data_IF_389218936927
#
_entry.id   IF_389218936927
#
_cell.length_a   1.000
_cell.length_b   1.000
_cell.length_c   1.000
_cell.angle_alpha   90.00
_cell.angle_beta   90.00
_cell.angle_gamma   90.00
#
_symmetry.space_group_name_H-M   'P 1'
#
loop_
_entity.id
_entity.type
_entity.pdbx_description
1 polymer ?
#
# COMPACT_ATOMS: atom_id res chain seq x y z
N UNK A 1 28.09 12.55 -0.36
CA UNK A 1 27.12 13.74 -0.80
C UNK A 1 25.64 13.21 -0.62
N UNK A 2 24.87 13.15 0.60
CA UNK A 2 23.30 12.70 0.58
C UNK A 2 22.59 13.09 -0.63
N UNK A 3 22.30 12.61 -1.51
CA UNK A 3 21.52 13.30 -2.37
C UNK A 3 20.31 14.12 -2.29
N UNK A 4 19.80 15.16 -2.73
CA UNK A 4 18.84 16.19 -2.19
C UNK A 4 17.26 15.02 -1.96
N UNK A 5 16.66 14.99 -1.49
CA UNK A 5 15.37 14.25 -1.23
C UNK A 5 14.49 14.89 -2.19
N UNK A 6 13.47 13.77 -3.32
CA UNK A 6 12.70 14.22 -3.90
C UNK A 6 11.69 13.69 -3.15
N UNK A 7 10.95 15.14 -3.47
CA UNK A 7 9.41 15.65 -2.84
C UNK A 7 8.82 14.89 -3.08
N UNK A 8 8.83 14.93 -4.81
CA UNK A 8 7.51 14.01 -5.46
C UNK A 8 7.04 12.97 -4.77
N UNK A 9 8.35 11.94 -4.62
CA UNK A 9 7.96 10.54 -4.21
C UNK A 9 7.54 10.60 -2.58
N UNK A 10 7.79 11.74 -1.74
CA UNK A 10 7.08 11.83 -0.32
C UNK A 10 5.59 12.07 -1.01
N UNK A 11 5.29 12.90 -1.98
CA UNK A 11 4.06 13.20 -2.40
C UNK A 11 3.11 11.85 -2.62
N UNK A 12 3.90 11.16 -3.81
CA UNK A 12 2.85 10.21 -3.98
C UNK A 12 3.00 8.98 -2.73
N UNK A 13 4.02 9.06 -1.55
CA UNK A 13 3.88 8.00 -0.74
C UNK A 13 2.52 8.19 -0.22
N UNK A 14 2.38 10.09 0.37
CA UNK A 14 1.55 10.92 1.13
C UNK A 14 -0.22 10.39 0.44
N UNK A 15 -0.29 10.48 -1.13
CA UNK A 15 -1.34 9.94 -2.11
C UNK A 15 -1.85 8.58 -1.73
N UNK A 16 -0.64 7.75 -1.68
CA UNK A 16 -0.58 6.18 -1.85
C UNK A 16 -1.35 5.78 0.05
N UNK A 17 -1.22 6.44 1.10
CA UNK A 17 -1.33 6.14 2.08
C UNK A 17 -2.42 7.27 2.51
N UNK A 18 -3.18 8.18 1.58
CA UNK A 18 -4.57 8.70 1.76
C UNK A 18 -5.51 7.69 1.02
N UNK A 19 -4.63 7.36 0.33
CA UNK A 19 -5.77 6.69 -0.77
C UNK A 19 -6.19 5.10 0.10
N UNK A 20 -5.30 4.74 0.53
CA UNK A 20 -5.56 3.25 1.36
C UNK A 20 -6.78 3.62 3.00
N UNK A 21 -6.78 4.87 3.15
CA UNK A 21 -7.76 5.13 4.13
C UNK A 21 -9.31 5.31 3.29
N UNK A 22 -8.86 5.68 2.14
CA UNK A 22 -10.31 5.60 1.69
C UNK A 22 -10.53 5.13 1.07
N UNK A 23 -10.28 3.78 0.80
CA UNK A 23 -10.44 2.80 0.37
C UNK A 23 -10.53 1.71 1.47
N UNK A 24 -10.45 1.97 3.01
CA UNK A 24 -10.72 1.43 4.20
C UNK A 24 -12.62 2.01 4.26
N UNK A 25 -12.92 3.02 4.32
CA UNK A 25 -13.89 4.14 4.08
C UNK A 25 -15.28 3.04 3.74
N UNK A 26 -14.72 2.63 2.32
CA UNK A 26 -15.43 1.78 1.49
C UNK A 26 -15.59 0.51 2.31
N UNK A 27 -14.77 -0.13 2.66
CA UNK A 27 -14.91 -1.21 3.34
C UNK A 27 -15.73 -1.45 5.01
N UNK A 28 -15.69 -0.18 5.59
CA UNK A 28 -16.15 0.11 6.40
C UNK A 28 -17.81 0.55 6.43
N UNK A 29 -18.12 0.99 6.19
CA UNK A 29 -19.26 1.56 6.08
C UNK A 29 -20.22 0.69 4.93
N UNK A 30 -20.00 -0.48 4.68
CA UNK A 30 -21.43 -1.57 4.32
C UNK A 30 -21.59 -1.57 2.73
N UNK A 31 -20.75 -0.63 1.78
CA UNK A 31 -20.61 -0.37 0.80
C UNK A 31 -20.43 -1.60 -0.44
N UNK A 32 -20.18 -3.01 0.29
CA UNK A 32 -20.32 -4.73 -0.54
C UNK A 32 -21.45 -4.70 -0.04
N UNK A 33 -22.24 -4.70 0.95
CA UNK A 33 -23.42 -5.10 0.83
C UNK A 33 -24.64 -4.30 0.22
N UNK A 34 -24.32 -3.25 -0.51
CA UNK A 34 -25.64 -2.27 -1.35
C UNK A 34 -25.75 -2.78 -2.51
N UNK A 35 -27.02 -2.66 -3.14
CA UNK A 35 -26.99 -2.34 -4.40
C UNK A 35 -26.51 -1.78 -5.07
N UNK A 36 -26.05 -2.54 -6.84
CA UNK A 36 -25.52 -1.24 -7.11
C UNK A 36 -26.81 -0.07 -8.14
N UNK A 37 -27.45 0.82 -7.59
CA UNK A 37 -27.94 1.16 -7.74
C UNK A 37 -28.20 3.34 -7.67
N UNK A 38 -28.49 3.99 -9.01
CA UNK A 38 -28.10 5.00 -8.80
C UNK A 38 -27.22 5.95 -8.33
N UNK A 39 -27.56 7.51 -8.58
CA UNK A 39 -26.56 8.33 -8.54
C UNK A 39 -25.04 8.28 -7.55
N UNK A 40 -25.42 8.17 -6.21
CA UNK A 40 -24.71 7.66 -4.99
C UNK A 40 -23.92 7.05 -5.20
N UNK A 41 -24.58 5.47 -5.15
CA UNK A 41 -23.52 4.27 -5.38
C UNK A 41 -22.85 4.19 -7.06
N UNK A 42 -22.87 5.42 -7.90
CA UNK A 42 -22.25 5.57 -9.10
C UNK A 42 -21.20 6.48 -8.72
N UNK A 43 -21.31 7.26 -8.12
CA UNK A 43 -20.12 8.20 -7.09
C UNK A 43 -19.14 7.75 -6.48
N UNK A 44 -19.61 6.29 -5.37
CA UNK A 44 -18.85 5.88 -4.34
C UNK A 44 -18.12 4.71 -5.16
N UNK A 45 -18.34 4.07 -6.80
CA UNK A 45 -17.66 3.03 -6.92
C UNK A 45 -16.48 3.88 -8.16
N UNK A 46 -16.99 5.30 -8.27
CA UNK A 46 -16.07 6.38 -8.89
C UNK A 46 -14.47 6.26 -7.75
N UNK A 47 -15.16 6.53 -7.13
CA UNK A 47 -13.99 7.35 -5.62
C UNK A 47 -13.42 6.08 -5.08
N UNK A 48 -13.99 4.78 -5.18
CA UNK A 48 -13.04 3.70 -4.60
C UNK A 48 -11.92 3.04 -5.96
N UNK A 49 -12.61 3.30 -6.90
CA UNK A 49 -11.76 2.85 -8.37
C UNK A 49 -10.68 3.89 -8.02
N UNK A 50 -10.79 4.64 -8.21
CA UNK A 50 -10.12 5.82 -8.11
C UNK A 50 -8.45 5.75 -6.94
N UNK A 51 -9.34 5.56 -6.16
CA UNK A 51 -7.85 5.30 -4.58
C UNK A 51 -7.82 3.40 -4.46
N UNK A 52 -8.44 2.64 -5.08
CA UNK A 52 -7.32 1.08 -5.44
C UNK A 52 -5.99 1.28 -5.76
N UNK A 53 -5.28 2.50 -6.05
CA UNK A 53 -4.00 2.54 -7.26
C UNK A 53 -3.02 2.66 -5.40
N UNK A 54 -3.67 2.62 -4.47
CA UNK A 54 -2.85 2.64 -2.64
C UNK A 54 -1.80 1.56 -3.07
N UNK A 55 -1.99 0.59 -2.67
CA UNK A 55 -0.86 -0.71 -2.77
C UNK A 55 0.25 -0.64 -4.10
N UNK A 56 -0.60 -0.51 -5.36
CA UNK A 56 0.15 -0.18 -6.41
C UNK A 56 1.11 0.86 -6.80
N UNK A 57 0.74 1.88 -5.78
CA UNK A 57 1.96 3.38 -5.90
C UNK A 57 3.35 2.88 -4.69
N UNK A 58 2.60 1.92 -3.68
CA UNK A 58 3.92 1.61 -2.64
C UNK A 58 4.55 0.64 -3.42
N UNK A 59 4.14 -0.19 -4.18
CA UNK A 59 5.01 -1.22 -5.00
C UNK A 59 6.05 -0.58 -5.95
N UNK A 60 5.69 0.24 -6.53
CA UNK A 60 6.06 1.15 -7.45
C UNK A 60 7.61 1.87 -7.15
N UNK A 61 6.21 2.54 -6.22
CA UNK A 61 7.90 3.86 -4.60
C UNK A 61 9.15 2.54 -4.85
N UNK A 62 8.41 1.08 -3.93
CA UNK A 62 9.83 0.43 -3.56
C UNK A 62 10.27 -0.01 -5.05
N UNK A 63 10.12 -0.69 -5.56
CA UNK A 63 10.82 -0.53 -7.19
C UNK A 63 11.84 0.76 -7.55
N UNK A 64 11.27 1.70 -7.66
CA UNK A 64 11.97 2.78 -8.02
C UNK A 64 13.06 3.24 -7.05
N UNK A 65 12.98 2.90 -5.64
CA UNK A 65 13.79 3.47 -4.45
C UNK A 65 14.46 2.34 -4.48
N UNK A 66 14.39 1.04 -4.38
CA UNK A 66 15.32 0.19 -4.13
C UNK A 66 16.45 -0.52 -5.16
N UNK A 67 16.05 -0.45 -6.35
CA UNK A 67 15.98 -1.13 -7.63
C UNK A 67 17.96 -1.26 -7.69
N UNK A 68 18.31 -0.54 -6.91
CA UNK A 68 20.02 -0.31 -6.94
C UNK A 68 20.93 -1.06 -5.76
N UNK A 69 19.51 -2.04 -4.86
CA UNK A 69 19.85 -2.62 -3.52
C UNK A 69 20.76 -4.35 -3.76
N UNK A 70 21.78 -3.99 -3.00
CA UNK A 70 22.77 -5.62 -3.30
C UNK A 70 22.38 -6.37 -2.32
N UNK A 71 22.84 -7.77 -2.20
CA UNK A 71 23.05 -8.67 -0.91
C UNK A 71 23.96 -8.01 -0.13
N UNK A 72 23.80 -7.37 1.37
CA UNK A 72 24.14 -7.32 2.17
C UNK A 72 23.56 -7.22 3.61
N UNK A 73 24.77 -7.41 4.75
CA UNK A 73 23.99 -7.28 6.12
C UNK A 73 23.44 -6.16 6.61
N UNK A 74 23.74 -4.61 5.80
CA UNK A 74 23.60 -3.41 6.27
C UNK A 74 22.13 -3.55 5.52
N UNK A 75 21.80 -4.09 4.43
CA UNK A 75 20.30 -4.07 3.42
C UNK A 75 19.60 -4.60 4.64
N UNK A 76 19.84 -6.13 5.26
CA UNK A 76 18.43 -6.82 5.50
C UNK A 76 18.23 -6.58 6.96
N UNK A 77 19.57 -5.35 7.42
CA UNK A 77 19.26 -4.43 9.03
C UNK A 77 18.10 -3.33 9.06
N UNK A 78 17.85 -2.97 7.74
CA UNK A 78 16.87 -2.03 7.23
C UNK A 78 15.78 -2.78 7.77
N UNK A 79 15.25 -3.97 8.05
CA UNK A 79 13.95 -4.82 8.03
C UNK A 79 13.80 -4.09 9.54
N UNK A 80 14.56 -4.18 10.51
CA UNK A 80 14.19 -4.27 11.80
C UNK A 80 13.43 -2.85 12.02
N UNK A 81 13.93 -2.04 11.15
CA UNK A 81 13.20 -0.15 11.23
C UNK A 81 11.71 -0.77 11.19
N UNK A 82 11.17 -1.21 10.47
CA UNK A 82 9.94 -1.86 9.65
C UNK A 82 9.35 -2.96 10.49
N UNK A 83 10.29 -3.46 10.85
CA UNK A 83 9.18 -4.76 11.84
C UNK A 83 9.22 -4.33 13.67
N UNK A 84 10.06 -3.56 13.90
CA UNK A 84 9.89 -2.04 15.14
C UNK A 84 8.28 -1.41 15.21
N UNK A 85 8.39 -0.67 13.62
CA UNK A 85 6.88 -0.19 13.90
C UNK A 85 5.83 -0.88 13.72
N UNK A 86 5.76 -2.55 13.23
CA UNK A 86 4.49 -3.23 13.12
C UNK A 86 4.62 -3.43 14.90
N UNK A 87 5.67 -3.84 15.17
CA UNK A 87 5.59 -4.24 16.44
C UNK A 87 4.84 -3.67 17.47
N UNK A 88 5.02 -2.11 17.75
CA UNK A 88 4.70 -0.81 18.24
C UNK A 88 3.18 -0.88 18.13
N UNK A 89 2.68 -0.79 17.05
CA UNK A 89 1.33 -0.28 16.37
C UNK A 89 0.32 -1.89 16.59
N UNK A 90 1.32 -3.56 16.88
CA UNK A 90 0.20 -4.22 16.73
C UNK A 90 0.17 -4.57 18.37
N UNK A 91 1.29 -4.35 19.46
CA UNK A 91 0.65 -4.21 20.56
C UNK A 91 -0.37 -3.20 20.56
N UNK A 92 -0.38 -1.61 20.29
CA UNK A 92 -0.99 -0.69 20.60
C UNK A 92 -2.63 -1.56 20.30
N UNK A 93 -2.74 -1.87 18.98
CA UNK A 93 -4.15 -2.68 18.40
C UNK A 93 -4.60 -3.45 19.41
N UNK A 94 -3.74 -4.20 19.92
CA UNK A 94 -4.35 -5.64 20.41
C UNK A 94 -4.77 -5.09 22.02
N UNK A 95 -4.17 -4.04 22.84
CA UNK A 95 -4.51 -3.34 24.02
C UNK A 95 -5.81 -2.74 24.02
N UNK A 96 -6.15 -2.08 22.46
CA UNK A 96 -7.25 -1.15 22.03
C UNK A 96 -8.18 -2.22 21.71
N UNK A 97 -8.19 -3.35 20.97
CA UNK A 97 -9.12 -4.11 20.82
C UNK A 97 -9.22 -4.73 22.30
N UNK A 98 -8.57 -5.55 22.77
CA UNK A 98 -9.42 -5.66 23.96
C UNK A 98 -9.44 -5.10 24.79
N UNK A 99 -9.39 -3.54 25.00
CA UNK A 99 -10.40 -2.87 25.75
C UNK A 99 -11.47 -2.35 25.46
N UNK A 100 -11.90 -2.16 23.98
CA UNK A 100 -13.01 -1.98 23.16
C UNK A 100 -13.67 -2.94 23.14
N UNK A 101 -13.40 -4.40 23.52
CA UNK A 101 -14.58 -5.67 23.01
C UNK A 101 -14.81 -5.92 24.54
N UNK A 102 -14.06 -5.71 25.64
CA UNK A 102 -13.88 -5.73 26.80
C UNK A 102 -13.49 -7.56 26.88
N UNK A 103 -12.69 -7.66 25.90
CA UNK A 103 -11.98 -8.83 26.21
C UNK A 103 -10.83 -9.08 27.23
N UNK A 104 -10.27 -10.30 27.58
CA UNK A 104 -9.15 -11.31 28.17
C UNK A 104 -8.17 -11.46 26.74
N UNK A 105 -7.13 -11.17 26.45
CA UNK A 105 -6.23 -11.90 25.90
C UNK A 105 -5.01 -12.55 26.64
N UNK A 106 -4.83 -14.18 26.98
CA UNK A 106 -3.97 -14.49 27.47
C UNK A 106 -2.36 -14.33 26.83
N UNK A 107 -0.88 -14.62 27.26
CA UNK A 107 -0.05 -14.01 26.55
C UNK A 107 -0.08 -14.60 25.17
N UNK A 108 -0.12 -16.53 24.95
CA UNK A 108 -0.04 -17.08 24.12
C UNK A 108 -0.71 -16.36 22.95
N UNK A 109 -2.08 -16.30 23.08
CA UNK A 109 -2.52 -15.58 22.29
C UNK A 109 -2.16 -14.03 21.85
N UNK A 110 -1.63 -13.17 22.42
CA UNK A 110 -1.17 -11.95 21.96
C UNK A 110 0.05 -12.27 21.32
N UNK A 111 1.00 -13.36 21.79
CA UNK A 111 2.28 -13.42 20.93
C UNK A 111 2.26 -13.75 19.90
N UNK A 112 1.05 -15.08 19.56
CA UNK A 112 0.41 -15.55 18.01
C UNK A 112 -0.16 -14.49 17.15
N UNK A 113 -0.81 -13.55 17.79
CA UNK A 113 -1.27 -12.51 17.40
C UNK A 113 -0.68 -11.33 16.56
N UNK A 114 1.08 -11.17 17.32
CA UNK A 114 2.02 -10.65 16.54
C UNK A 114 3.18 -11.50 15.42
N UNK A 115 3.12 -12.71 16.11
CA UNK A 115 4.05 -13.51 15.13
C UNK A 115 3.16 -14.01 13.76
N UNK A 116 2.10 -13.89 13.62
CA UNK A 116 1.28 -14.40 12.27
C UNK A 116 0.63 -12.85 12.14
N UNK A 117 1.07 -11.91 11.98
CA UNK A 117 0.59 -11.13 11.04
C UNK A 117 -0.55 -10.32 11.60
N UNK A 118 -1.44 -10.89 12.63
CA UNK A 118 -3.16 -10.36 12.57
C UNK A 118 -2.88 -9.33 14.27
N UNK A 119 -1.86 -8.83 14.66
CA UNK A 119 -1.88 -8.16 15.52
C UNK A 119 -2.33 -6.41 15.27
N UNK A 120 -2.21 -6.24 13.95
CA UNK A 120 -3.06 -4.71 13.25
C UNK A 120 -3.92 -5.58 12.57
N UNK A 121 -5.74 -4.96 12.29
CA UNK A 121 -6.86 -5.47 11.25
C UNK A 121 -5.68 -5.42 9.95
N UNK A 122 -4.81 -4.40 9.52
CA UNK A 122 -4.44 -4.72 8.17
C UNK A 122 -3.38 -4.77 7.98
N UNK A 123 -2.40 -6.12 8.56
CA UNK A 123 -1.22 -6.15 8.74
C UNK A 123 -0.33 -6.82 7.19
N UNK A 124 -1.81 -7.59 6.70
CA UNK A 124 -1.27 -8.25 5.44
C UNK A 124 -0.04 -7.87 4.39
N UNK A 125 -0.17 -6.41 4.42
CA UNK A 125 0.60 -5.86 3.47
C UNK A 125 2.07 -5.81 3.77
N UNK A 126 2.30 -5.84 4.91
CA UNK A 126 3.43 -6.12 6.00
C UNK A 126 3.93 -7.50 5.85
N UNK A 127 3.34 -8.12 5.96
CA UNK A 127 3.70 -9.66 5.63
C UNK A 127 3.76 -10.11 3.80
N UNK A 128 3.24 -9.16 3.11
CA UNK A 128 3.42 -9.29 1.62
C UNK A 128 4.73 -8.46 1.36
N UNK A 129 5.28 -7.28 1.71
CA UNK A 129 6.15 -6.32 1.88
C UNK A 129 7.56 -6.83 2.37
N UNK A 130 7.81 -7.89 3.71
CA UNK A 130 8.48 -8.79 4.20
C UNK A 130 9.31 -9.19 3.57
N UNK A 131 8.30 -10.34 2.87
CA UNK A 131 8.24 -11.39 1.24
C UNK A 131 9.25 -10.50 0.50
N UNK A 132 8.38 -9.62 -0.15
CA UNK A 132 8.97 -8.89 -1.03
C UNK A 132 10.55 -7.85 -1.20
N UNK A 133 10.72 -7.52 0.49
CA UNK A 133 11.84 -7.24 0.67
C UNK A 133 13.18 -7.81 0.96
N UNK A 134 12.66 -9.13 1.03
CA UNK A 134 13.78 -10.21 1.39
C UNK A 134 14.39 -10.88 -0.27
N UNK A 135 13.52 -10.81 -1.15
CA UNK A 135 14.02 -11.10 -2.59
C UNK A 135 14.48 -10.02 -3.49
N UNK A 136 14.47 -8.76 -3.21
CA UNK A 136 14.77 -7.30 -3.82
C UNK A 136 16.15 -7.48 -4.39
N UNK A 137 17.57 -7.63 -3.41
CA UNK A 137 18.85 -7.72 -3.88
C UNK A 137 18.94 -8.78 -4.70
N UNK A 138 17.85 -10.43 -5.16
CA UNK A 138 18.60 -11.03 -6.13
C UNK A 138 17.22 -10.53 -7.80
N UNK A 139 15.79 -9.82 -7.30
CA UNK A 139 15.28 -9.55 -8.23
C UNK A 139 16.16 -8.30 -9.18
N UNK A 140 17.30 -7.75 -8.09
CA UNK A 140 17.87 -6.92 -8.77
C UNK A 140 19.16 -7.25 -9.74
N UNK A 141 19.54 -8.59 -9.21
CA UNK A 141 20.68 -9.57 -10.19
C UNK A 141 19.69 -9.70 -11.42
N UNK A 142 18.98 -10.34 -11.30
CA UNK A 142 17.81 -10.71 -12.67
C UNK A 142 17.82 -9.44 -13.55
N UNK A 143 17.38 -8.29 -13.03
CA UNK A 143 17.02 -7.07 -13.75
C UNK A 143 18.11 -6.27 -14.31
N UNK A 144 19.33 -6.15 -13.39
CA UNK A 144 20.85 -5.86 -14.15
C UNK A 144 21.17 -6.52 -14.99
N UNK A 145 20.93 -7.97 -14.79
CA UNK A 145 21.63 -9.08 -15.58
C UNK A 145 21.40 -9.31 -17.15
N UNK A 146 19.35 -8.43 -17.08
CA UNK A 146 19.51 -8.46 -18.07
C UNK A 146 19.79 -6.66 -18.82
N UNK A 147 20.44 -7.00 -20.54
CA UNK A 147 21.45 -6.11 -20.46
C UNK A 147 20.66 -5.17 -21.56
N UNK A 148 20.39 -3.69 -21.59
CA UNK A 148 19.68 -2.85 -22.72
C UNK A 148 18.26 -2.67 -22.05
N UNK A 149 17.58 -2.21 -22.86
CA UNK A 149 15.94 -1.78 -23.09
C UNK A 149 14.73 -2.96 -22.99
N UNK A 150 15.11 -3.33 -24.56
CA UNK A 150 14.43 -4.47 -25.12
C UNK A 150 13.78 -5.40 -23.81
N UNK A 151 15.24 -6.00 -23.41
CA UNK A 151 14.64 -7.46 -22.17
C UNK A 151 14.50 -7.33 -21.03
N UNK A 152 14.76 -5.93 -20.85
CA UNK A 152 13.68 -5.45 -19.16
C UNK A 152 12.55 -5.55 -19.46
N UNK A 153 12.17 -4.29 -20.74
CA UNK A 153 10.94 -4.57 -21.32
C UNK A 153 10.05 -5.62 -21.37
N UNK A 154 10.87 -6.84 -21.89
CA UNK A 154 10.06 -8.20 -22.32
C UNK A 154 9.55 -9.11 -21.02
N UNK A 155 10.74 -8.69 -19.83
CA UNK A 155 10.77 -9.03 -18.45
C UNK A 155 9.19 -8.58 -17.93
N UNK A 156 9.03 -6.98 -18.12
CA UNK A 156 8.07 -6.44 -17.21
C UNK A 156 6.73 -6.99 -18.40
N UNK A 157 6.65 -7.64 -19.54
CA UNK A 157 5.43 -7.84 -20.75
C UNK A 157 5.21 -9.44 -19.93
N UNK A 158 6.07 -10.21 -20.07
CA UNK A 158 6.11 -11.52 -19.25
C UNK A 158 5.58 -11.83 -18.07
N UNK A 159 5.50 -10.56 -17.08
CA UNK A 159 4.75 -10.36 -15.56
C UNK A 159 3.82 -9.71 -16.27
N UNK A 160 3.55 -8.93 -16.74
CA UNK A 160 2.08 -8.55 -17.14
C UNK A 160 1.08 -9.45 -17.71
N UNK A 161 1.84 -10.19 -18.48
CA UNK A 161 0.85 -11.63 -18.96
C UNK A 161 0.61 -12.52 -17.84
N UNK A 162 1.45 -12.64 -17.13
CA UNK A 162 1.39 -14.01 -15.91
C UNK A 162 0.37 -13.25 -14.73
N UNK A 163 0.62 -12.32 -14.64
CA UNK A 163 0.13 -11.14 -13.07
C UNK A 163 -1.46 -10.59 -13.50
N UNK A 164 -1.29 -9.31 -14.56
CA UNK A 164 -2.11 -8.52 -14.66
C UNK A 164 -3.35 -9.22 -15.83
N UNK A 165 -3.38 -9.10 -16.55
CA UNK A 165 -3.86 -9.66 -17.99
C UNK A 165 -4.55 -10.41 -18.31
N UNK A 166 -4.22 -11.42 -17.08
CA UNK A 166 -5.62 -12.45 -16.63
C UNK A 166 -6.77 -11.66 -16.30
N UNK A 167 -6.21 -10.82 -15.49
CA UNK A 167 -7.60 -9.83 -15.07
C UNK A 167 -8.37 -9.20 -15.79
N UNK A 168 -7.78 -9.21 -17.14
CA UNK A 168 -8.74 -8.35 -18.03
C UNK A 168 -9.04 -9.11 -19.47
N UNK A 169 -8.06 -10.21 -19.43
CA UNK A 169 -8.78 -11.48 -20.42
C UNK A 169 -9.95 -12.37 -20.37
N UNK A 170 -9.53 -12.56 -18.57
CA UNK A 170 -10.01 -13.66 -18.38
C UNK A 170 -11.85 -13.68 -18.12
N UNK A 171 -12.49 -14.52 -18.09
CA UNK A 171 -14.30 -13.83 -17.72
C UNK A 171 -14.62 -14.58 -16.60
N UNK A 172 -15.11 -13.73 -15.32
CA UNK A 172 -15.36 -13.45 -14.16
C UNK A 172 -16.59 -13.88 -13.96
N UNK A 173 -17.47 -14.73 -13.15
CA UNK A 173 -18.69 -14.83 -12.74
C UNK A 173 -19.48 -15.59 -13.48
N UNK A 174 -18.93 -16.38 -14.77
CA UNK A 174 -19.31 -16.76 -15.61
C UNK A 174 -20.42 -18.32 -14.99
N UNK A 175 -21.81 -18.17 -16.33
CA UNK A 175 -23.17 -19.32 -15.33
C UNK A 175 -22.63 -20.13 -16.92
N UNK A 176 -21.88 -19.78 -18.31
CA UNK A 176 -22.74 -20.51 -18.89
C UNK A 176 -23.19 -19.68 -20.20
N UNK A 177 -23.38 -18.17 -19.85
CA UNK A 177 -24.18 -18.04 -20.97
C UNK A 177 -23.20 -16.55 -20.97
N UNK A 178 -23.50 -16.11 -22.47
CA UNK A 178 -22.16 -14.88 -23.02
C UNK A 178 -22.71 -13.64 -22.10
N UNK A 179 -24.23 -13.41 -21.54
CA UNK A 179 -24.75 -12.88 -20.73
C UNK A 179 -24.00 -12.11 -20.10
N UNK A 180 -23.34 -12.98 -19.46
CA UNK A 180 -22.39 -12.70 -17.86
C UNK A 180 -21.18 -11.85 -18.39
N UNK A 181 -20.66 -11.77 -19.51
CA UNK A 181 -19.31 -11.10 -19.61
C UNK A 181 -19.58 -9.54 -19.47
N UNK A 182 -20.80 -9.43 -19.49
CA UNK A 182 -21.50 -7.94 -18.78
C UNK A 182 -22.13 -7.87 -17.55
N UNK A 183 -22.85 -9.17 -17.01
CA UNK A 183 -23.58 -9.10 -16.11
C UNK A 183 -23.40 -10.16 -15.52
N UNK A 184 -22.17 -10.29 -14.25
CA UNK A 184 -21.73 -11.95 -14.00
C UNK A 184 -22.41 -11.89 -12.48
N UNK A 185 -22.50 -13.08 -12.51
CA UNK A 185 -23.13 -14.34 -11.24
C UNK A 185 -22.41 -14.24 -10.37
N UNK A 186 -23.38 -14.58 -8.93
CA UNK A 186 -22.19 -14.75 -7.97
C UNK A 186 -21.32 -16.12 -8.09
N UNK A 187 -21.14 -16.67 -9.61
CA UNK A 187 -20.85 -17.69 -9.92
C UNK A 187 -19.14 -17.48 -9.46
N UNK A 188 -18.13 -18.30 -8.76
CA UNK A 188 -17.02 -18.65 -9.02
C UNK A 188 -16.24 -19.24 -9.86
N UNK A 189 -17.17 -19.18 -10.81
CA UNK A 189 -16.55 -19.80 -12.25
C UNK A 189 -16.05 -18.92 -12.82
N UNK A 190 -14.79 -19.29 -13.45
CA UNK A 190 -13.87 -18.29 -14.50
C UNK A 190 -13.17 -19.00 -16.01
N UNK A 191 -13.92 -18.44 -16.91
CA UNK A 191 -13.61 -18.98 -17.98
C UNK A 191 -11.67 -18.52 -18.25
N UNK A 192 -10.94 -18.88 -18.25
CA UNK A 192 -9.30 -19.01 -18.23
C UNK A 192 -9.22 -18.94 -19.69
N UNK A 193 -9.10 -17.36 -20.29
CA UNK A 193 -8.54 -17.32 -21.60
C UNK A 193 -6.54 -17.19 -21.56
N UNK A 194 -6.18 -16.86 -20.14
CA UNK A 194 -5.09 -16.79 -20.38
C UNK A 194 -4.91 -17.66 -18.74
N UNK A 195 -3.78 -18.26 -18.36
CA UNK A 195 -3.45 -18.97 -17.38
C UNK A 195 -3.10 -18.21 -16.09
N UNK A 196 -4.04 -18.38 -14.88
CA UNK A 196 -3.95 -17.23 -14.32
C UNK A 196 -3.18 -17.89 -12.46
N UNK A 197 -2.72 -18.68 -12.58
CA UNK A 197 -2.04 -19.14 -11.65
C UNK A 197 -1.01 -18.52 -10.92
N UNK A 198 -0.28 -17.78 -12.01
CA UNK A 198 0.75 -17.21 -11.33
C UNK A 198 0.49 -15.82 -10.91
N UNK A 199 -0.63 -15.06 -10.69
CA UNK A 199 -1.13 -14.14 -10.71
C UNK A 199 -1.10 -13.30 -9.40
N UNK A 200 -0.86 -14.35 -8.29
CA UNK A 200 -0.18 -13.95 -6.87
C UNK A 200 1.05 -13.36 -7.03
N UNK A 201 2.25 -13.63 -8.19
CA UNK A 201 3.65 -12.56 -8.29
C UNK A 201 3.37 -11.29 -8.90
N UNK A 202 1.82 -10.73 -9.15
CA UNK A 202 1.52 -9.14 -9.00
C UNK A 202 2.74 -8.31 -8.20
N UNK A 203 3.17 -8.72 -6.98
CA UNK A 203 3.90 -7.52 -6.29
C UNK A 203 5.29 -7.50 -7.36
N UNK A 204 6.10 -8.53 -7.84
CA UNK A 204 7.01 -8.37 -8.63
C UNK A 204 6.96 -7.33 -10.03
N UNK A 205 5.49 -7.25 -10.44
CA UNK A 205 5.54 -6.39 -11.85
C UNK A 205 4.99 -5.11 -11.28
N UNK A 206 4.66 -4.65 -10.34
CA UNK A 206 4.62 -3.20 -10.05
C UNK A 206 6.39 -2.91 -9.25
N UNK A 207 6.75 -4.09 -9.08
CA UNK A 207 8.30 -3.74 -8.39
C UNK A 207 9.28 -3.16 -9.54
N UNK A 208 8.93 -4.60 -10.67
CA UNK A 208 10.13 -3.86 -12.22
C UNK A 208 9.54 -2.62 -12.57
N UNK A 209 8.53 -2.66 -12.75
CA UNK A 209 7.98 -1.39 -13.47
C UNK A 209 8.46 -0.39 -12.73
N UNK A 210 8.81 0.06 -11.81
CA UNK A 210 9.50 1.25 -10.53
C UNK A 210 10.76 0.83 -11.13
N UNK A 211 11.72 -0.38 -11.18
CA UNK A 211 12.77 -0.36 -11.53
C UNK A 211 12.94 0.25 -13.11
N UNK A 212 12.46 -0.14 -13.76
CA UNK A 212 11.82 0.35 -15.54
C UNK A 212 12.01 2.17 -15.45
N UNK A 213 11.00 2.50 -14.52
CA UNK A 213 10.41 4.05 -14.58
C UNK A 213 12.00 4.63 -13.67
N UNK A 214 12.54 4.34 -13.18
CA UNK A 214 13.73 4.72 -12.52
C UNK A 214 15.10 4.98 -13.45
N UNK A 215 15.43 4.11 -14.20
CA UNK A 215 16.04 3.72 -14.90
C UNK A 215 16.12 4.57 -16.36
N UNK A 216 15.03 4.75 -16.95
CA UNK A 216 14.51 5.01 -18.29
C UNK A 216 13.42 6.11 -18.51
N UNK A 217 12.92 6.65 -17.15
CA UNK A 217 11.81 7.42 -17.23
C UNK A 217 10.80 7.01 -18.10
N UNK A 218 9.77 8.31 -17.67
CA UNK A 218 8.54 8.30 -18.48
C UNK A 218 7.96 9.71 -19.32
N UNK A 219 8.18 10.04 -21.03
CA UNK A 219 7.68 11.52 -21.21
C UNK A 219 6.28 11.62 -20.92
N UNK A 220 5.46 12.06 -20.40
CA UNK A 220 4.34 12.44 -19.68
C UNK A 220 4.35 13.13 -18.66
N UNK A 221 3.69 14.40 -19.32
CA UNK A 221 3.56 15.57 -18.25
C UNK A 221 2.47 15.21 -17.91
N UNK A 222 2.44 16.00 -16.32
CA UNK A 222 1.57 15.86 -15.01
C UNK A 222 0.01 16.39 -15.80
N UNK A 223 -0.47 17.66 -16.78
CA UNK A 223 -1.60 17.78 -17.18
C UNK A 223 -2.11 16.54 -17.94
N UNK A 224 -1.20 15.73 -18.97
CA UNK A 224 -1.63 15.03 -19.76
C UNK A 224 -1.88 13.58 -18.91
N UNK A 225 -0.96 13.51 -17.58
CA UNK A 225 -1.17 12.08 -17.36
C UNK A 225 -2.38 12.28 -16.37
N UNK A 226 -2.62 13.14 -15.30
CA UNK A 226 -4.10 13.51 -14.69
C UNK A 226 -5.43 13.23 -15.82
N UNK A 227 -5.33 14.18 -17.72
CA UNK A 227 -6.26 13.96 -18.40
C UNK A 227 -6.61 12.45 -19.07
N UNK A 228 -5.36 11.83 -18.66
CA UNK A 228 -5.96 10.06 -18.85
C UNK A 228 -6.27 9.31 -17.79
N UNK A 229 -5.76 9.90 -16.33
CA UNK A 229 -6.27 9.06 -15.47
C UNK A 229 -7.66 9.60 -14.99
N UNK A 230 -8.11 10.79 -15.56
CA UNK A 230 -9.88 10.79 -15.37
C UNK A 230 -10.38 10.33 -16.78
N UNK A 231 -10.52 10.03 -17.67
CA UNK A 231 -10.46 9.20 -18.75
C UNK A 231 -10.84 8.33 -18.63
N UNK A 232 -9.57 7.04 -18.05
CA UNK A 232 -9.70 6.17 -17.89
C UNK A 232 -11.00 5.73 -16.58
N UNK A 233 -10.74 6.74 -15.59
CA UNK A 233 -11.52 6.67 -14.03
C UNK A 233 -12.80 6.60 -14.52
N UNK A 234 -13.26 7.44 -15.18
CA UNK A 234 -15.07 7.60 -16.12
C UNK A 234 -14.91 6.11 -16.84
N UNK A 235 -14.21 5.70 -17.55
CA UNK A 235 -14.37 4.95 -18.25
C UNK A 235 -14.78 3.24 -17.48
N UNK A 236 -14.07 2.97 -16.48
CA UNK A 236 -13.66 2.00 -15.77
C UNK A 236 -14.58 2.36 -14.33
N UNK A 237 -15.28 3.17 -13.96
CA UNK A 237 -16.37 3.76 -13.41
C UNK A 237 -17.55 3.44 -13.74
N UNK A 238 -18.23 3.52 -15.13
CA UNK A 238 -19.16 2.89 -15.70
C UNK A 238 -19.24 1.70 -16.09
N UNK A 239 -17.80 0.92 -16.00
CA UNK A 239 -18.26 -0.37 -16.45
C UNK A 239 -18.50 -1.18 -15.08
N UNK A 240 -17.35 -0.89 -14.13
CA UNK A 240 -18.22 -1.56 -12.85
C UNK A 240 -19.26 -1.17 -12.63
N UNK A 241 -19.68 -0.04 -12.43
CA UNK A 241 -21.47 0.22 -12.39
C UNK A 241 -22.06 -0.62 -12.94
N UNK A 242 -22.20 -0.75 -14.85
CA UNK A 242 -22.61 -1.52 -15.32
C UNK A 242 -22.83 -2.63 -14.99
N UNK A 243 -21.44 -3.28 -15.08
CA UNK A 243 -21.52 -4.86 -14.69
C UNK A 243 -21.77 -5.25 -12.93
N UNK A 244 -21.93 -4.18 -12.79
CA UNK A 244 -22.79 -5.01 -11.11
C UNK A 244 -24.08 -3.97 -10.81
N UNK A 245 -24.84 -4.03 -12.15
CA UNK A 245 -26.10 -2.85 -11.68
C UNK A 245 -27.12 -3.92 -11.43
N UNK A 246 -27.72 -3.60 -10.32
CA UNK A 246 -28.81 -4.47 -9.93
C UNK A 246 -28.42 -5.48 -9.00
N UNK A 247 -26.80 -5.85 -8.99
CA UNK A 247 -26.49 -6.59 -7.87
C UNK A 247 -25.67 -6.09 -7.04
N UNK A 248 -25.31 -6.62 -5.90
CA UNK A 248 -23.80 -6.16 -4.78
C UNK A 248 -22.39 -5.81 -5.72
N UNK A 249 -21.69 -5.08 -5.51
CA UNK A 249 -20.81 -4.97 -5.83
C UNK A 249 -19.96 -6.24 -5.89
N UNK A 250 -19.67 -7.20 -7.00
CA UNK A 250 -19.41 -8.62 -6.75
C UNK A 250 -17.78 -7.75 -6.52
N UNK A 251 -17.07 -8.57 -6.16
CA UNK A 251 -15.40 -8.77 -5.82
C UNK A 251 -14.81 -9.33 -7.17
N UNK A 252 -14.04 -8.89 -7.98
CA UNK A 252 -13.77 -8.91 -9.50
C UNK A 252 -11.93 -8.64 -9.33
N UNK A 253 -11.59 -9.54 -10.01
CA UNK A 253 -9.90 -9.46 -10.33
C UNK A 253 -9.86 -7.76 -10.92
N UNK A 254 -11.01 -7.08 -12.14
CA UNK A 254 -10.63 -6.32 -12.64
C UNK A 254 -10.04 -4.77 -12.02
N UNK A 255 -10.36 -4.90 -10.78
CA UNK A 255 -10.33 -3.37 -10.09
C UNK A 255 -9.63 -3.60 -8.67
N UNK A 256 -9.10 -4.95 -8.60
CA UNK A 256 -8.46 -5.12 -7.37
C UNK A 256 -7.13 -4.59 -7.65
N UNK A 257 -5.90 -4.81 -6.53
CA UNK A 257 -4.61 -4.08 -6.88
C UNK A 257 -3.86 -5.22 -7.83
N UNK A 258 -4.13 -6.47 -8.20
CA UNK A 258 -4.03 -6.70 -9.55
C UNK A 258 -4.65 -6.81 -10.39
N UNK A 259 -5.43 -6.23 -10.61
CA UNK A 259 -6.84 -5.60 -11.93
C UNK A 259 -5.66 -4.64 -12.69
N UNK A 260 -5.94 -4.65 -14.25
CA UNK A 260 -6.13 -3.87 -14.95
C UNK A 260 -6.12 -2.33 -14.95
N UNK A 261 -7.58 -2.56 -14.48
CA UNK A 261 -7.94 -0.63 -13.69
C UNK A 261 -7.18 -0.31 -12.75
N UNK A 262 -6.94 -0.65 -11.92
CA UNK A 262 -5.70 -0.44 -10.77
C UNK A 262 -4.33 -0.29 -11.28
N UNK A 263 -3.77 -1.12 -12.33
CA UNK A 263 -2.63 -1.11 -12.56
C UNK A 263 -2.61 0.54 -13.69
N UNK A 264 -3.27 0.30 -14.82
CA UNK A 264 -3.34 2.04 -15.46
C UNK A 264 -3.41 3.21 -14.54
N UNK A 265 -4.27 3.03 -13.41
CA UNK A 265 -4.57 4.18 -12.86
C UNK A 265 -3.34 4.50 -11.87
N UNK A 266 -2.71 3.79 -11.54
CA UNK A 266 -1.58 3.55 -9.96
C UNK A 266 -0.22 4.47 -11.33
N UNK A 267 -0.28 3.74 -12.34
CA UNK A 267 1.03 4.00 -13.28
C UNK A 267 0.88 5.54 -13.57
N UNK A 268 0.00 5.67 -14.29
CA UNK A 268 -0.58 7.32 -14.56
C UNK A 268 -0.20 8.33 -13.51
N UNK A 269 -0.80 8.12 -12.74
CA UNK A 269 -0.40 9.14 -11.47
C UNK A 269 0.82 8.81 -10.63
N UNK A 270 1.67 7.98 -10.66
CA UNK A 270 2.89 7.71 -10.38
C UNK A 270 3.88 8.44 -11.31
N UNK A 271 3.57 8.52 -12.48
CA UNK A 271 4.46 9.17 -13.42
C UNK A 271 4.07 10.64 -13.52
N UNK A 272 2.91 10.54 -13.40
CA UNK A 272 2.41 12.53 -13.23
C UNK A 272 3.16 12.78 -12.81
N UNK A 273 2.98 12.58 -10.70
CA UNK A 273 3.60 12.70 -9.38
C UNK A 273 5.23 12.97 -9.94
N UNK A 274 5.74 11.74 -10.94
CA UNK A 274 7.51 12.42 -11.06
C UNK A 274 8.00 13.42 -11.65
N UNK A 275 6.83 13.75 -12.49
CA UNK A 275 7.10 14.67 -13.62
C UNK A 275 6.64 16.03 -12.70
N UNK A 276 5.70 16.03 -11.86
CA UNK A 276 5.27 17.17 -11.92
C UNK A 276 6.55 18.12 -10.78
N UNK A 277 6.63 19.62 -11.26
CA UNK A 277 7.81 20.59 -11.16
C UNK A 277 7.44 20.90 -9.84
N UNK A 278 7.90 20.45 -9.43
CA UNK A 278 8.18 21.17 -7.77
C UNK A 278 9.13 22.37 -7.27
N UNK A 279 10.17 22.79 -8.28
CA UNK A 279 11.22 23.38 -7.92
C UNK A 279 10.77 24.76 -7.05
N UNK A 280 9.31 25.18 -7.07
CA UNK A 280 8.79 26.32 -5.65
C UNK A 280 8.78 25.95 -4.79
N UNK A 281 8.87 24.38 -4.14
CA UNK A 281 8.69 23.79 -3.23
C UNK A 281 10.38 23.38 -2.34
N UNK A 282 10.52 24.90 -1.47
CA UNK A 282 11.63 24.82 -0.53
C UNK A 282 11.91 23.77 0.42
N UNK A 283 13.37 23.33 0.95
CA UNK A 283 13.22 22.28 1.71
C UNK A 283 13.15 22.73 3.41
N UNK A 284 13.04 24.14 3.48
CA UNK A 284 12.05 24.96 4.75
C UNK A 284 10.81 25.59 4.60
N UNK A 285 9.90 25.18 3.70
CA UNK A 285 8.36 25.24 3.37
C UNK A 285 7.84 25.01 4.47
N UNK A 286 6.66 24.86 4.89
CA UNK A 286 5.76 23.63 5.37
C UNK A 286 5.25 23.01 4.82
N UNK A 287 4.90 22.82 3.51
CA UNK A 287 4.40 21.97 2.73
C UNK A 287 5.52 20.85 2.39
N UNK A 288 6.91 21.25 2.20
CA UNK A 288 7.73 20.14 1.95
C UNK A 288 8.14 19.50 3.69
N UNK A 289 8.01 19.80 4.59
CA UNK A 289 8.37 19.31 5.80
C UNK A 289 6.50 18.61 6.20
N UNK A 290 5.11 18.91 5.82
CA UNK A 290 4.07 18.28 5.85
C UNK A 290 4.46 16.65 4.86
N UNK A 291 5.06 16.69 3.83
CA UNK A 291 4.62 15.98 3.02
C UNK A 291 6.18 14.89 3.53
N UNK A 292 7.22 15.27 3.58
CA UNK A 292 8.53 14.78 4.16
C UNK A 292 8.20 13.93 5.52
N UNK A 293 7.03 14.61 6.38
CA UNK A 293 6.80 13.60 8.13
C UNK A 293 5.68 12.83 7.73
N UNK A 294 4.69 13.07 6.52
CA UNK A 294 3.43 12.23 6.35
C UNK A 294 4.21 10.81 5.68
N UNK A 295 5.54 11.04 5.00
CA UNK A 295 5.89 10.02 4.13
C UNK A 295 7.13 9.21 5.18
N UNK A 296 7.30 9.52 5.93
CA UNK A 296 8.30 9.11 6.99
C UNK A 296 7.43 7.95 7.84
N UNK A 297 6.37 8.54 8.23
CA UNK A 297 5.42 7.70 9.31
C UNK A 297 3.98 6.80 8.34
N UNK A 298 4.25 7.15 7.22
CA UNK A 298 2.79 6.37 6.25
C UNK A 298 2.70 4.85 6.83
N UNK A 299 3.47 4.13 7.24
CA UNK A 299 3.37 2.90 7.22
C UNK A 299 2.64 2.62 8.89
N UNK A 300 3.03 3.72 9.99
CA UNK A 300 2.43 3.93 10.62
C UNK A 300 1.40 4.51 10.60
N UNK A 301 0.95 5.26 9.99
CA UNK A 301 -0.65 5.89 9.58
C UNK A 301 -1.69 5.04 8.95
N UNK A 302 -0.85 4.22 7.89
CA UNK A 302 -1.83 3.00 7.71
C UNK A 302 -2.38 1.70 8.57
N UNK A 303 -1.36 1.26 9.66
CA UNK A 303 -1.42 -0.16 10.40
C UNK A 303 -2.32 0.80 11.60
N UNK A 304 -1.98 1.82 12.14
CA UNK A 304 -2.92 2.31 13.52
C UNK A 304 -4.13 2.79 13.27
N UNK A 305 -4.34 3.04 11.37
CA UNK A 305 -6.06 3.79 10.99
C UNK A 305 -6.80 2.69 11.46
N UNK A 306 -6.76 1.39 11.51
CA UNK A 306 -7.69 -0.23 12.19
C UNK A 306 -8.36 0.36 13.53
N UNK A 307 -7.71 1.16 14.18
CA UNK A 307 -8.13 1.53 15.89
C UNK A 307 -9.38 2.45 15.74
N UNK A 308 -9.25 3.81 14.57
CA UNK A 308 -10.01 4.99 14.34
C UNK A 308 -10.49 4.30 13.36
N UNK A 309 -10.68 3.87 12.28
CA UNK A 309 -11.78 2.90 11.60
C UNK A 309 -12.80 2.01 12.35
N UNK A 310 -12.00 1.54 13.35
CA UNK A 310 -13.30 0.81 14.61
C UNK A 310 -14.29 1.66 15.04
N UNK A 311 -13.85 3.23 15.61
CA UNK A 311 -14.94 4.24 16.09
C UNK A 311 -15.46 4.66 15.51
N UNK A 312 -14.80 5.28 14.46
CA UNK A 312 -15.77 6.47 13.93
C UNK A 312 -16.32 5.87 13.13
N UNK A 313 -16.36 4.91 12.24
CA UNK A 313 -17.33 4.21 11.14
C UNK A 313 -18.69 3.40 12.18
N UNK A 314 -17.70 2.60 13.39
CA UNK A 314 -19.38 2.73 14.16
C UNK A 314 -20.10 3.41 14.72
N UNK A 315 -20.01 4.67 14.69
CA UNK A 315 -20.70 5.36 15.16
C UNK A 315 -21.11 6.41 13.75
N UNK A 316 -20.31 6.41 12.49
CA UNK A 316 -21.46 7.00 11.18
C UNK A 316 -22.00 6.16 11.12
N UNK A 317 -22.22 4.67 11.11
CA UNK A 317 -22.88 3.48 10.65
C UNK A 317 -24.51 3.57 11.06
N UNK A 318 -24.23 4.01 12.85
CA UNK A 318 -25.51 4.20 13.91
C UNK A 318 -26.13 5.37 13.45
N UNK A 319 -25.05 6.67 13.44
CA UNK A 319 -25.70 7.89 12.97
C UNK A 319 -26.32 7.87 11.74
N UNK A 320 -26.13 7.39 10.66
CA UNK A 320 -26.57 7.27 9.19
C UNK A 320 -27.01 5.74 8.90
N UNK A 321 -28.00 5.20 8.94
CA UNK A 321 -28.26 3.53 8.70
C UNK A 321 -28.42 3.85 7.00
N UNK A 322 -29.22 5.04 6.57
CA UNK A 322 -28.74 4.16 4.54
C UNK A 322 -27.66 4.75 4.39
N UNK A 323 -26.75 3.13 3.80
CA UNK A 323 -25.40 3.27 3.49
C UNK A 323 -24.54 4.33 2.51
N UNK A 324 -25.36 4.50 1.36
CA UNK A 324 -25.52 5.31 0.22
C UNK A 324 -25.11 7.02 0.49
N UNK A 325 -26.14 7.06 1.75
CA UNK A 325 -26.26 8.51 2.45
C UNK A 325 -24.51 8.59 3.22
N UNK A 326 -24.39 7.58 3.75
CA UNK A 326 -22.56 7.67 4.55
C UNK A 326 -21.60 8.46 3.36
N UNK A 327 -21.71 8.62 1.88
CA UNK A 327 -20.78 9.17 1.30
C UNK A 327 -20.64 10.42 1.45
N UNK A 328 -21.49 11.28 1.96
CA UNK A 328 -21.57 12.74 2.39
C UNK A 328 -20.61 13.35 3.60
N UNK A 329 -20.30 11.88 4.30
CA UNK A 329 -19.19 12.48 5.32
C UNK A 329 -18.25 11.57 5.13
N UNK A 330 -17.80 10.81 3.53
CA UNK A 330 -16.51 10.96 2.91
C UNK A 330 -15.17 12.32 3.13
N UNK A 331 -15.67 12.89 2.89
CA UNK A 331 -14.59 14.14 3.28
C UNK A 331 -14.49 14.69 4.76
N UNK A 332 -15.11 14.12 5.64
CA UNK A 332 -14.96 14.72 6.78
C UNK A 332 -14.32 13.18 8.04
N UNK A 333 -15.05 12.08 7.20
CA UNK A 333 -14.12 10.79 7.69
C UNK A 333 -13.12 10.48 7.15
N UNK A 334 -12.60 10.48 6.14
CA UNK A 334 -11.11 9.95 5.53
C UNK A 334 -10.24 10.87 6.16
N UNK A 335 -10.49 12.45 6.17
CA UNK A 335 -9.43 13.40 6.84
C UNK A 335 -8.88 12.94 8.42
N UNK A 336 -10.29 12.65 9.18
CA UNK A 336 -10.45 12.63 10.57
C UNK A 336 -9.76 11.32 11.11
N UNK A 337 -9.77 10.20 10.38
CA UNK A 337 -8.66 9.12 10.64
C UNK A 337 -7.24 9.33 10.37
N UNK A 338 -7.20 10.00 8.99
CA UNK A 338 -5.76 10.24 9.01
C UNK A 338 -4.80 11.29 9.51
N UNK A 339 -5.75 12.31 10.05
CA UNK A 339 -5.58 13.30 11.23
C UNK A 339 -4.67 12.35 12.40
N UNK A 340 -6.00 11.85 13.17
CA UNK A 340 -5.48 11.00 14.49
C UNK A 340 -4.78 9.73 14.20
N UNK A 341 -4.59 9.23 13.18
CA UNK A 341 -3.53 7.86 12.37
C UNK A 341 -2.08 9.05 12.61
N UNK A 342 -2.22 9.72 11.66
CA UNK A 342 -0.72 11.20 12.10
C UNK A 342 -0.28 10.85 12.88
N UNK A 343 -1.38 11.28 14.07
CA UNK A 343 -0.48 12.09 15.52
C UNK A 343 -0.30 10.77 16.11
N UNK A 344 -1.02 10.03 16.19
CA UNK A 344 -0.62 8.49 16.94
C UNK A 344 0.69 7.94 16.46
N UNK A 345 0.60 7.65 14.80
CA UNK A 345 1.95 6.95 14.72
C UNK A 345 3.68 8.62 14.45
N UNK A 346 2.62 9.20 14.64
CA UNK A 346 4.05 10.63 15.43
C UNK A 346 4.83 10.22 17.15
N UNK A 347 3.76 9.52 17.73
CA UNK A 347 4.20 10.19 19.18
C UNK A 347 4.94 8.29 18.88
N UNK A 348 4.47 7.18 18.64
CA UNK A 348 4.69 5.53 17.85
C UNK A 348 6.34 6.20 17.38
N UNK A 349 6.38 7.17 16.92
CA UNK A 349 7.95 6.98 16.21
C UNK A 349 9.00 7.85 16.67
N UNK A 350 8.23 8.48 17.77
CA UNK A 350 9.01 9.24 18.99
C UNK A 350 9.90 7.56 19.70
N UNK A 351 8.90 7.17 20.17
CA UNK A 351 9.10 5.95 21.41
C UNK A 351 10.03 4.69 20.50
N UNK A 352 9.69 4.55 19.11
CA UNK A 352 10.70 3.94 17.99
C UNK A 352 12.35 4.56 18.07
N UNK A 353 12.12 5.63 18.29
CA UNK A 353 13.71 6.27 17.82
C UNK A 353 14.19 6.54 19.35
N UNK A 354 13.43 6.66 20.01
CA UNK A 354 14.67 6.63 21.93
C UNK A 354 14.86 4.79 22.00
N UNK A 355 13.89 4.01 21.58
CA UNK A 355 14.25 2.26 21.73
C UNK A 355 16.01 2.61 21.29
N UNK A 356 15.73 2.83 19.80
CA UNK A 356 16.79 2.60 18.76
C UNK A 356 18.07 4.09 19.65
N UNK A 357 18.11 4.75 20.21
CA UNK A 357 18.71 5.63 20.63
C UNK A 357 19.36 4.46 22.23
N UNK A 358 18.62 3.94 23.22
CA UNK A 358 18.99 3.45 24.04
C UNK A 358 19.92 2.12 23.34
N UNK A 359 19.45 1.42 22.59
CA UNK A 359 19.97 -0.23 21.68
C UNK A 359 21.39 0.77 21.72
N UNK A 360 21.70 1.67 20.89
CA UNK A 360 22.79 1.76 20.28
C UNK A 360 23.91 2.36 21.23
N UNK A 361 23.31 2.95 22.47
CA UNK A 361 24.39 3.47 23.52
C UNK A 361 24.73 1.98 24.28
N UNK A 362 23.84 1.43 24.68
CA UNK A 362 24.39 0.34 25.49
C UNK A 362 24.89 -0.94 24.46
N UNK A 363 25.08 -0.62 23.20
CA UNK A 363 26.09 -1.54 22.77
C UNK A 363 27.15 -1.02 22.19
N UNK A 364 27.17 0.32 22.95
CA UNK A 364 28.76 1.04 22.61
C UNK A 364 29.39 1.04 23.67
N UNK A 365 28.95 0.74 25.44
CA UNK A 365 28.66 0.40 26.33
C UNK A 365 29.95 -0.74 26.21
N UNK A 366 29.17 -1.51 25.77
CA UNK A 366 29.37 -3.16 25.95
C UNK A 366 30.85 -3.27 24.92
N UNK A 367 31.03 -2.56 24.02
CA UNK A 367 32.44 -2.62 23.32
C UNK A 367 32.99 -2.31 23.78
N UNK A 368 32.97 -0.84 24.48
CA UNK A 368 33.95 -0.21 24.98
C UNK A 368 34.38 -0.62 26.82
N UNK A 369 33.69 -1.63 27.26
CA UNK A 369 33.70 -2.59 28.62
C UNK A 369 34.75 -4.16 28.19
N UNK A 370 34.13 -4.21 26.84
CA UNK A 370 34.90 -5.45 26.72
C UNK A 370 36.41 -5.28 25.99
N UNK A 371 36.46 -4.09 25.49
CA UNK A 371 37.92 -3.44 24.95
C UNK A 371 38.27 -3.56 26.07
N UNK A 372 38.07 -2.35 27.41
CA UNK A 372 38.80 -2.61 28.36
C UNK A 372 39.72 -3.75 29.03
N UNK A 373 38.72 -4.93 29.54
CA UNK A 373 38.90 -6.17 30.07
C UNK A 373 39.95 -6.59 29.06
N UNK A 374 39.37 -6.74 27.40
CA UNK A 374 40.69 -7.04 26.66
C UNK A 374 41.86 -6.73 27.13
N UNK A 375 42.09 -5.23 27.35
CA UNK A 375 43.48 -4.56 27.66
C UNK A 375 43.81 -4.79 29.31
N UNK A 376 42.87 -5.21 30.10
CA UNK A 376 43.66 -6.18 31.25
C UNK A 376 43.93 -7.43 31.22
N UNK A 377 43.33 -8.05 30.57
CA UNK A 377 44.03 -9.75 30.50
C UNK A 377 45.11 -9.78 29.45
N UNK A 378 45.44 -8.71 29.00
CA UNK A 378 46.59 -8.73 27.98
C UNK A 378 46.68 -9.43 27.05
N UNK A 379 45.55 -10.07 26.40
CA UNK A 379 45.22 -10.75 25.19
C UNK A 379 45.28 -9.39 23.84
N UNK A 380 45.86 -9.14 22.96
CA UNK A 380 45.81 -8.47 21.80
C UNK A 380 44.43 -9.10 20.58
N UNK A 381 44.15 -7.97 20.05
CA UNK A 381 43.21 -8.22 19.21
C UNK A 381 43.27 -8.89 18.11
#
# INVERSE_FOLDING_TARGET
>A
MKGKRNINLDIIRTIAVFSVLSVHFFLNIGFYNELVRGKRMFAMIILRTAFMICVPLFLLLTGYLMNKKVLSKTYYLGLIKTYTTYFLVSVLCIFFTNYYYSGHIGIRTFVMRILNFSGAKYSWYIEMYIGLFLIIPFLNLIYYGLKGKKPKQLLIITLLMLTIFPSLFNIWGIDGSFRTIFFPTDSTRVLEIIPNYWQFLWPLTYYYIGCYLKEYGFNLTFQKSVFWFLGFLVIFGFFNFGRNYNNKFIGAPYYDWYGFETMVLAVLVFIGILNLNTSGITVKSAIYKCFTKISELSLGIYLVSSIFDTVLYAKLNAYVPVVTKRLEYFFLIVPSVFFLSFVTSYFLHIIQNMIFCCTQKLHKSYITSKMKKCESDGRDL
#
